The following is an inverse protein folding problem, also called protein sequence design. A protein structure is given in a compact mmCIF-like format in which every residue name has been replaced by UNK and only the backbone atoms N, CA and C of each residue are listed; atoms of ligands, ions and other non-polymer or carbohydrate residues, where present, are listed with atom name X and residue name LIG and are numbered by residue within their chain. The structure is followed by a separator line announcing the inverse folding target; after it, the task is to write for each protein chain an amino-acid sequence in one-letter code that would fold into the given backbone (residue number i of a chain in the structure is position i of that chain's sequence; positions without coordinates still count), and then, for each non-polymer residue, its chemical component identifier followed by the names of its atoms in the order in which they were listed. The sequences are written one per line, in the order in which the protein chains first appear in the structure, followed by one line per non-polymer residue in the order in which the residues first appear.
data_IF_558072849483
#
_entry.id   IF_558072849483
#
_cell.length_a   1.000
_cell.length_b   1.000
_cell.length_c   1.000
_cell.angle_alpha   90.00
_cell.angle_beta   90.00
_cell.angle_gamma   90.00
#
_symmetry.space_group_name_H-M   'P 1'
#
loop_
_entity.id
_entity.type
_entity.pdbx_description
1 polymer ?
#
# COMPACT_ATOMS: atom_id res chain seq x y z
N UNK A 1 9.50 -6.57 -3.16
CA UNK A 1 9.69 -4.98 -3.30
C UNK A 1 9.46 -4.43 -2.35
N UNK A 2 10.47 -3.41 -1.94
CA UNK A 2 10.77 -1.99 -0.49
C UNK A 2 10.30 -0.87 -1.50
N UNK A 3 9.27 0.42 -1.01
CA UNK A 3 8.75 1.27 -1.30
C UNK A 3 8.76 1.99 -0.76
N UNK A 4 9.04 3.71 -0.57
CA UNK A 4 9.41 4.36 0.71
C UNK A 4 7.88 5.23 0.83
N UNK A 5 7.06 5.11 1.31
CA UNK A 5 5.47 5.86 1.79
C UNK A 5 5.75 7.07 1.03
N UNK A 6 6.96 8.40 1.06
CA UNK A 6 7.11 9.09 0.24
C UNK A 6 6.44 8.97 -1.14
N UNK A 7 7.48 7.96 -2.01
CA UNK A 7 6.82 7.47 -3.11
C UNK A 7 5.43 6.91 -3.20
N UNK A 8 5.06 5.91 -2.46
CA UNK A 8 3.65 5.88 -2.73
C UNK A 8 2.63 7.03 -2.48
N UNK A 9 2.47 7.69 -1.73
CA UNK A 9 2.06 8.76 -1.33
C UNK A 9 2.14 10.39 -2.93
N UNK A 10 3.23 10.23 -3.62
CA UNK A 10 3.38 10.75 -4.48
C UNK A 10 2.65 10.14 -5.89
N UNK A 11 2.66 8.59 -5.88
CA UNK A 11 2.01 7.91 -6.98
C UNK A 11 0.50 8.09 -6.77
N UNK A 12 0.09 8.13 -5.57
CA UNK A 12 -1.19 8.20 -4.82
C UNK A 12 -1.83 9.46 -5.23
N UNK A 13 -0.92 10.97 -5.22
CA UNK A 13 -1.56 12.02 -5.70
C UNK A 13 -1.61 12.25 -7.29
N UNK A 14 -1.13 10.91 -8.51
CA UNK A 14 -1.49 11.07 -9.77
C UNK A 14 -2.62 10.43 -9.66
N UNK A 15 -3.17 9.52 -8.84
CA UNK A 15 -4.34 8.36 -9.12
C UNK A 15 -5.93 9.28 -8.98
N UNK A 16 -7.22 8.82 -9.23
CA UNK A 16 -8.08 9.38 -9.39
C UNK A 16 -8.28 9.83 -7.73
N UNK A 17 -9.14 11.03 -7.26
CA UNK A 17 -10.18 10.65 -6.21
C UNK A 17 -10.61 9.59 -6.03
N UNK A 18 -10.16 8.64 -4.31
CA UNK A 18 -10.86 7.81 -4.12
C UNK A 18 -10.35 6.22 -4.96
N UNK A 19 -8.89 6.11 -5.46
CA UNK A 19 -8.42 5.03 -5.85
C UNK A 19 -7.99 4.68 -4.45
N UNK A 20 -7.75 2.96 -4.36
CA UNK A 20 -7.39 2.51 -2.81
C UNK A 20 -5.68 2.45 -3.32
N UNK A 21 -5.05 1.76 -2.25
CA UNK A 21 -3.89 1.31 -2.47
C UNK A 21 -3.21 -0.01 -3.01
N UNK A 22 -4.39 -1.04 -2.91
CA UNK A 22 -4.72 -2.03 -3.75
C UNK A 22 -4.53 -1.31 -5.01
N UNK A 23 -4.86 -0.66 -5.53
CA UNK A 23 -5.24 -0.44 -7.01
C UNK A 23 -4.47 0.12 -7.57
N UNK A 24 -3.52 0.93 -6.99
CA UNK A 24 -2.00 1.82 -7.11
C UNK A 24 -1.00 1.14 -7.04
N UNK A 25 -0.74 -0.35 -6.05
CA UNK A 25 0.08 -0.85 -6.22
C UNK A 25 -0.05 -2.06 -7.19
N UNK A 26 -1.19 -2.49 -7.25
CA UNK A 26 -1.53 -3.70 -8.30
C UNK A 26 -1.07 -5.08 -7.47
N UNK A 27 -1.77 -4.59 -6.11
CA UNK A 27 -1.78 -5.73 -5.05
C UNK A 27 -3.23 -6.40 -5.01
N UNK A 28 -3.58 -7.90 -4.74
CA UNK A 28 -4.17 -8.42 -3.80
C UNK A 28 -5.03 -7.52 -2.47
N UNK A 29 -4.16 -7.47 -2.04
CA UNK A 29 -4.51 -6.89 -0.34
C UNK A 29 -3.40 -6.02 0.48
N UNK A 30 -4.03 -4.49 0.81
CA UNK A 30 -2.84 -4.22 1.36
C UNK A 30 -3.10 -4.43 3.21
N UNK A 31 -1.91 -5.04 3.78
CA UNK A 31 -2.20 -5.09 5.30
C UNK A 31 -1.37 -3.95 6.04
N UNK A 32 -1.89 -4.00 7.43
CA UNK A 32 -1.52 -2.74 7.61
C UNK A 32 -0.52 -3.03 9.23
N UNK A 33 0.40 -2.50 9.31
CA UNK A 33 1.41 -2.93 10.12
C UNK A 33 1.97 -2.03 11.53
N UNK A 34 1.54 -2.15 12.64
CA UNK A 34 2.13 -0.99 13.74
C UNK A 34 3.12 -0.49 13.92
N UNK A 35 4.25 -1.22 12.84
CA UNK A 35 5.26 -0.74 13.50
C UNK A 35 6.26 -0.52 12.42
N UNK A 36 5.78 -0.42 10.84
CA UNK A 36 6.06 0.37 10.09
C UNK A 36 5.66 1.54 9.69
N UNK A 37 6.97 2.47 9.81
CA UNK A 37 6.81 4.18 9.38
C UNK A 37 6.85 4.92 8.44
N UNK A 38 7.73 4.14 7.41
CA UNK A 38 8.47 5.13 6.26
C UNK A 38 8.43 4.15 5.05
N UNK A 39 8.06 2.76 5.22
CA UNK A 39 7.96 2.16 4.48
C UNK A 39 7.04 0.84 3.83
N UNK A 40 7.04 0.87 2.19
CA UNK A 40 5.78 -0.17 2.14
C UNK A 40 6.45 -1.53 1.27
N UNK A 41 6.31 -3.08 2.03
CA UNK A 41 6.76 -3.93 1.60
C UNK A 41 5.51 -4.26 0.27
N UNK A 42 6.13 -5.53 -0.73
CA UNK A 42 5.59 -5.82 -1.22
C UNK A 42 5.82 -6.96 -1.32
N UNK A 43 5.21 -8.22 -1.05
CA UNK A 43 5.43 -9.70 -1.76
C UNK A 43 4.69 -9.90 -2.61
N UNK A 44 5.74 -10.69 -3.93
CA UNK A 44 5.33 -11.58 -5.42
C UNK A 44 4.53 -12.30 -4.86
N UNK A 45 4.62 -13.23 -3.89
CA UNK A 45 3.99 -14.39 -3.68
C UNK A 45 3.97 -14.72 -2.71
N UNK A 46 2.32 -14.52 -1.89
CA UNK A 46 2.06 -15.10 -0.86
C UNK A 46 0.50 -16.47 -1.01
N UNK A 47 1.08 -17.72 -1.39
CA UNK A 47 -0.46 -18.33 -1.53
C UNK A 47 -0.65 -18.06 -3.05
N UNK A 48 0.41 -17.88 -3.94
CA UNK A 48 0.13 -17.49 -5.20
C UNK A 48 -0.99 -16.32 -5.13
N UNK A 49 -0.32 -15.06 -4.69
CA UNK A 49 -0.97 -13.88 -4.39
C UNK A 49 0.05 -12.69 -4.53
N UNK A 50 -0.05 -11.45 -4.74
CA UNK A 50 1.10 -10.24 -4.53
C UNK A 50 0.12 -9.94 -3.57
N UNK A 51 0.40 -9.21 -2.48
CA UNK A 51 0.19 -8.66 -1.06
C UNK A 51 0.76 -7.62 -1.19
N UNK A 52 0.81 -6.52 -0.24
CA UNK A 52 1.67 -5.44 0.53
C UNK A 52 1.22 -5.05 2.21
N UNK A 53 2.46 -4.89 2.77
CA UNK A 53 2.35 -4.72 4.25
C UNK A 53 2.80 -3.04 4.25
N UNK A 54 1.69 -2.17 4.60
CA UNK A 54 1.96 -0.84 4.75
C UNK A 54 1.80 -0.19 6.02
N UNK A 55 2.30 0.97 7.00
CA UNK A 55 1.89 1.34 7.17
C UNK A 55 0.56 1.62 7.90
N UNK A 56 0.15 1.52 9.34
CA UNK A 56 -1.41 1.60 9.74
C UNK A 56 -2.21 2.86 9.25
N UNK A 57 -1.21 4.20 9.32
CA UNK A 57 -1.74 5.45 9.59
C UNK A 57 -1.73 5.60 7.71
N UNK A 58 -0.79 4.86 6.72
CA UNK A 58 -0.87 5.02 5.26
C UNK A 58 -2.06 4.35 4.98
N UNK A 59 -1.98 2.98 4.77
CA UNK A 59 -3.90 2.28 4.56
C UNK A 59 -4.81 2.93 4.68
N UNK A 60 -5.22 3.33 6.43
CA UNK A 60 -6.16 3.84 6.57
C UNK A 60 -6.80 5.19 6.15
N UNK A 61 -5.73 6.02 5.54
CA UNK A 61 -6.18 7.37 4.49
C UNK A 61 -6.43 6.92 3.49
N UNK A 62 -5.75 5.46 2.96
CA UNK A 62 -6.15 5.50 1.22
C UNK A 62 -7.71 4.07 1.82
N UNK A 63 -7.93 3.50 2.66
CA UNK A 63 -8.98 2.88 2.67
C UNK A 63 -10.24 3.37 2.26
N UNK A 64 -10.85 2.53 1.26
CA UNK A 64 -12.65 2.37 0.87
C UNK A 64 -12.94 2.47 2.78
N UNK A 65 -13.72 3.09 2.65
CA UNK A 65 -14.69 3.13 3.98
C UNK A 65 -15.68 1.45 3.42
#
# INVERSE_FOLDING_TARGET
MRLKVAAVEAMMKERPAGATLEEALGVFEVFASGTLSDEVYILDDVSGKRIAIAPAALRDRYRRG
#
